data_IF_784536462793
#
_entry.id   IF_784536462793
#
_cell.length_a   1.000
_cell.length_b   1.000
_cell.length_c   1.000
_cell.angle_alpha   90.00
_cell.angle_beta   90.00
_cell.angle_gamma   90.00
#
_symmetry.space_group_name_H-M   'P 1'
#
loop_
_entity.id
_entity.type
_entity.pdbx_description
1 polymer ?
#
# COMPACT_ATOMS: atom_id res chain seq x y z
N UNK A 1 -7.59 75.51 -17.18
CA UNK A 1 -7.04 75.56 -15.98
C UNK A 1 -7.40 74.25 -15.32
N UNK A 2 -7.16 72.94 -15.30
CA UNK A 2 -7.63 71.84 -14.80
C UNK A 2 -7.37 71.84 -12.98
N UNK A 3 -8.48 71.84 -12.41
CA UNK A 3 -8.61 71.80 -10.70
C UNK A 3 -8.45 70.48 -10.58
N UNK A 4 -7.49 69.92 -10.04
CA UNK A 4 -6.93 68.56 -9.56
C UNK A 4 -7.41 68.09 -8.16
N UNK A 5 -8.67 67.32 -8.13
CA UNK A 5 -9.41 67.01 -7.02
C UNK A 5 -8.31 65.97 -6.46
N UNK A 6 -7.91 66.19 -5.46
CA UNK A 6 -6.77 65.21 -4.21
C UNK A 6 -8.07 64.50 -2.92
N UNK A 7 -8.73 63.27 -3.86
CA UNK A 7 -9.52 62.21 -3.17
C UNK A 7 -8.35 61.60 -2.04
N UNK A 8 -8.05 62.48 -0.98
CA UNK A 8 -8.10 61.50 -0.20
C UNK A 8 -8.80 60.80 0.24
N UNK A 9 -8.95 59.33 0.18
CA UNK A 9 -9.70 58.61 1.05
C UNK A 9 -8.71 57.63 1.68
N UNK A 10 -8.11 57.72 3.11
CA UNK A 10 -7.51 57.24 3.91
C UNK A 10 -8.82 55.61 4.01
N UNK A 11 -8.86 55.08 4.07
CA UNK A 11 -9.94 53.45 4.06
C UNK A 11 -9.32 53.46 5.53
N UNK A 12 -9.77 53.64 6.50
CA UNK A 12 -9.09 53.07 7.73
C UNK A 12 -9.49 52.18 7.90
N UNK A 13 -8.69 50.80 7.76
CA UNK A 13 -8.76 49.72 8.25
C UNK A 13 -8.69 49.28 9.70
N UNK A 14 -10.17 49.17 9.65
CA UNK A 14 -10.88 48.69 10.82
C UNK A 14 -10.27 47.87 11.84
N UNK A 15 -9.47 47.83 12.58
CA UNK A 15 -9.08 46.43 13.18
C UNK A 15 -9.80 46.01 13.66
N UNK A 16 -9.69 43.95 13.67
CA UNK A 16 -10.79 43.32 13.99
C UNK A 16 -11.07 43.29 15.52
N UNK A 17 -12.14 43.10 16.06
CA UNK A 17 -12.63 43.31 17.19
C UNK A 17 -11.55 42.37 18.15
N UNK A 18 -10.72 42.44 18.71
CA UNK A 18 -9.58 41.50 19.82
C UNK A 18 -10.27 40.86 20.41
N UNK A 19 -10.39 39.87 20.22
CA UNK A 19 -10.93 38.34 20.74
C UNK A 19 -10.25 38.17 22.22
N UNK A 20 -10.72 37.99 23.37
CA UNK A 20 -9.77 37.30 24.28
C UNK A 20 -9.99 36.42 24.49
N UNK A 21 -8.43 35.68 24.29
CA UNK A 21 -8.02 34.56 24.38
C UNK A 21 -6.85 34.24 25.22
N UNK A 22 -6.44 33.13 25.70
CA UNK A 22 -5.91 32.82 26.77
C UNK A 22 -5.03 32.57 25.94
N UNK A 23 -3.53 32.25 25.36
CA UNK A 23 -2.38 31.62 25.28
C UNK A 23 -1.75 30.67 26.31
N UNK A 24 -1.90 29.45 26.09
CA UNK A 24 -1.21 28.47 26.85
C UNK A 24 -0.06 28.18 26.11
N UNK A 25 0.97 27.93 27.05
CA UNK A 25 2.17 27.84 26.81
C UNK A 25 2.52 26.19 27.03
N UNK A 26 1.81 25.51 27.80
CA UNK A 26 1.90 24.22 28.79
C UNK A 26 2.37 22.94 27.47
N UNK A 27 3.57 22.16 27.92
CA UNK A 27 3.89 21.26 27.55
C UNK A 27 3.06 20.07 27.47
N UNK A 28 2.01 19.92 28.78
CA UNK A 28 1.03 18.70 28.83
C UNK A 28 0.13 19.17 27.92
N UNK A 29 -0.53 20.32 27.71
CA UNK A 29 -1.70 20.22 26.94
C UNK A 29 -1.21 19.88 25.41
N UNK A 30 -0.06 20.33 25.14
CA UNK A 30 0.29 20.43 23.84
C UNK A 30 0.70 18.89 23.36
N UNK A 31 0.79 18.05 24.28
CA UNK A 31 0.83 16.50 23.31
C UNK A 31 -0.50 16.04 23.69
N UNK A 32 -1.49 16.90 23.14
CA UNK A 32 -2.77 16.19 22.39
C UNK A 32 -2.59 16.95 21.03
N UNK A 33 -2.19 17.87 20.52
CA UNK A 33 -1.85 18.83 19.67
C UNK A 33 -1.34 17.57 18.81
N UNK A 34 0.26 17.14 19.73
CA UNK A 34 0.99 16.31 18.84
C UNK A 34 0.06 14.87 18.29
N UNK A 35 -0.71 14.61 19.54
CA UNK A 35 -0.95 13.07 18.87
C UNK A 35 -1.88 13.35 17.85
N UNK A 36 -2.69 14.84 17.47
CA UNK A 36 -3.21 14.90 15.98
C UNK A 36 -2.82 14.93 14.81
N UNK A 37 -2.01 15.11 15.22
CA UNK A 37 -0.91 14.83 14.19
C UNK A 37 -0.85 13.79 13.25
N UNK A 38 -0.89 13.75 11.37
CA UNK A 38 -0.73 12.32 10.72
C UNK A 38 0.76 11.99 10.76
N UNK A 39 1.36 10.60 11.26
CA UNK A 39 2.43 9.99 10.95
C UNK A 39 2.95 9.80 10.07
N UNK A 40 3.51 10.33 8.74
CA UNK A 40 4.78 10.48 7.86
C UNK A 40 4.94 8.98 7.38
N UNK A 41 5.99 8.43 7.83
CA UNK A 41 6.25 7.29 8.12
C UNK A 41 5.30 5.94 8.43
N UNK A 42 5.01 5.14 7.42
CA UNK A 42 4.56 3.60 7.77
C UNK A 42 5.64 3.04 8.99
N UNK A 43 4.47 2.59 9.98
CA UNK A 43 5.49 2.47 11.70
C UNK A 43 5.69 0.86 10.86
N UNK A 44 7.31 0.49 11.75
CA UNK A 44 7.46 -0.57 11.38
C UNK A 44 6.98 -1.95 12.24
N UNK A 45 6.94 -2.89 11.66
CA UNK A 45 6.08 -4.23 12.78
C UNK A 45 7.02 -4.53 13.66
N UNK A 46 5.86 -4.72 14.72
CA UNK A 46 6.39 -5.35 15.79
C UNK A 46 6.31 -6.78 16.05
N UNK A 47 7.23 -7.11 16.12
CA UNK A 47 7.40 -9.05 16.43
C UNK A 47 6.48 -9.32 17.19
N UNK A 48 5.57 -10.55 17.14
CA UNK A 48 4.71 -10.89 18.02
C UNK A 48 4.54 -12.31 17.76
N UNK A 49 4.09 -13.41 18.91
CA UNK A 49 4.42 -14.86 18.88
C UNK A 49 3.24 -15.44 18.25
N UNK A 50 2.10 -14.79 18.19
CA UNK A 50 1.32 -14.77 17.49
C UNK A 50 -0.08 -13.68 16.72
N UNK A 51 -0.28 -13.73 15.60
CA UNK A 51 -0.45 -12.44 14.54
C UNK A 51 -2.81 -13.19 14.55
N UNK A 52 -3.14 -12.67 15.04
CA UNK A 52 -5.01 -12.72 15.35
C UNK A 52 -5.77 -12.49 14.12
N UNK A 53 -4.79 -11.63 13.63
CA UNK A 53 -5.71 -10.99 12.04
C UNK A 53 -5.31 -12.61 11.03
N UNK A 54 -4.29 -13.16 11.03
CA UNK A 54 -3.87 -14.02 9.87
C UNK A 54 -2.66 -13.88 9.28
N UNK A 55 -2.29 -12.49 9.48
CA UNK A 55 -1.26 -11.66 8.35
C UNK A 55 0.20 -12.57 9.56
N UNK A 56 1.13 -12.73 8.44
CA UNK A 56 2.50 -13.42 9.06
C UNK A 56 3.57 -12.50 8.29
N UNK A 57 4.66 -12.44 9.14
CA UNK A 57 5.63 -11.82 8.29
C UNK A 57 6.57 -12.54 7.87
N UNK A 58 7.29 -11.99 6.68
CA UNK A 58 8.37 -13.11 5.66
C UNK A 58 9.10 -13.66 6.98
N UNK A 59 9.32 -14.88 6.40
CA UNK A 59 10.65 -15.45 7.03
C UNK A 59 11.96 -15.25 6.56
N UNK A 60 13.03 -15.44 7.20
CA UNK A 60 14.07 -15.51 6.71
C UNK A 60 14.30 -16.21 5.22
N UNK A 61 14.21 -17.50 5.45
CA UNK A 61 13.97 -18.41 4.39
C UNK A 61 13.30 -17.77 2.85
N UNK A 62 12.44 -17.34 3.19
CA UNK A 62 11.91 -16.22 2.18
C UNK A 62 12.17 -15.11 1.74
N UNK A 63 13.19 -14.50 2.67
CA UNK A 63 14.65 -13.41 1.72
C UNK A 63 14.92 -13.81 1.18
N UNK A 64 16.02 -14.78 2.06
CA UNK A 64 16.96 -15.29 1.32
C UNK A 64 16.89 -16.00 0.07
N UNK A 65 15.76 -16.73 -0.33
CA UNK A 65 15.61 -17.66 -0.74
C UNK A 65 16.63 -17.19 -3.16
N UNK A 66 16.98 -18.23 -3.57
CA UNK A 66 18.36 -17.79 -4.00
C UNK A 66 17.45 -17.46 -5.71
N UNK A 67 16.51 -18.38 -5.97
CA UNK A 67 16.46 -17.89 -7.50
C UNK A 67 15.35 -16.70 -7.58
N UNK A 68 14.23 -16.41 -6.66
CA UNK A 68 13.39 -15.58 -6.72
C UNK A 68 12.93 -14.84 -5.61
N UNK A 69 12.24 -13.73 -5.45
CA UNK A 69 11.99 -13.29 -4.13
C UNK A 69 10.70 -12.44 -4.32
N UNK A 70 9.69 -12.29 -3.32
CA UNK A 70 8.64 -11.77 -3.43
C UNK A 70 8.70 -10.12 -2.46
N UNK A 71 8.50 -9.20 -2.80
CA UNK A 71 8.82 -7.98 -1.87
C UNK A 71 7.03 -7.65 -0.96
N UNK A 72 7.06 -7.48 -0.21
CA UNK A 72 6.02 -6.99 0.46
C UNK A 72 5.71 -5.68 -0.25
N UNK A 73 4.37 -5.36 -0.06
CA UNK A 73 3.88 -4.01 -0.33
C UNK A 73 4.09 -3.01 0.81
N UNK A 74 3.87 -1.79 0.88
CA UNK A 74 4.47 -1.23 2.09
C UNK A 74 2.98 -1.16 3.09
N UNK A 75 2.20 -1.43 3.00
CA UNK A 75 1.93 -1.95 4.28
C UNK A 75 2.18 -3.40 4.83
N UNK A 76 3.17 -3.76 4.57
CA UNK A 76 3.68 -5.47 4.60
C UNK A 76 2.73 -6.53 4.44
N UNK A 77 1.79 -6.03 3.34
CA UNK A 77 0.99 -7.42 3.19
C UNK A 77 1.89 -7.66 1.55
N UNK A 78 0.89 -9.00 1.30
CA UNK A 78 1.29 -10.21 -0.02
C UNK A 78 1.06 -9.26 -1.02
N UNK A 79 1.97 -8.73 -2.26
CA UNK A 79 1.27 -8.28 -3.34
C UNK A 79 0.38 -9.09 -4.62
N UNK A 80 -0.70 -9.95 -3.82
CA UNK A 80 -1.51 -10.56 -4.60
C UNK A 80 -3.04 -9.92 -5.16
N UNK A 81 -3.13 -9.58 -5.88
CA UNK A 81 -4.52 -8.63 -5.84
C UNK A 81 -5.63 -9.55 -6.74
N UNK A 82 -6.60 -9.29 -6.89
CA UNK A 82 -8.08 -9.66 -7.90
C UNK A 82 -8.14 -8.11 -8.72
N UNK A 83 -7.68 -8.40 -10.30
CA UNK A 83 -8.04 -7.59 -10.68
C UNK A 83 -9.68 -7.67 -11.69
N UNK A 84 -10.51 -6.76 -11.62
CA UNK A 84 -11.82 -7.11 -12.31
C UNK A 84 -12.23 -5.82 -13.29
N UNK A 85 -12.41 -6.93 -14.67
CA UNK A 85 -12.66 -5.85 -15.84
C UNK A 85 -14.33 -6.02 -16.78
N UNK A 86 -14.24 -4.99 -17.27
CA UNK A 86 -15.95 -5.68 -18.01
C UNK A 86 -16.62 -5.59 -16.53
N UNK A 87 -17.60 -4.99 -15.91
CA UNK A 87 -18.42 -5.05 -14.84
C UNK A 87 -18.02 -6.24 -14.21
N UNK A 88 -16.76 -6.80 -13.58
CA UNK A 88 -16.94 -8.03 -13.34
C UNK A 88 -16.96 -9.36 -14.11
N UNK A 89 -17.02 -8.85 -15.26
CA UNK A 89 -17.11 -10.91 -15.90
C UNK A 89 -15.62 -10.81 -16.06
N UNK A 90 -14.89 -10.49 -16.12
CA UNK A 90 -13.62 -10.74 -16.47
C UNK A 90 -12.61 -10.84 -14.96
N UNK A 91 -12.19 -11.56 -14.57
CA UNK A 91 -11.38 -11.54 -12.98
C UNK A 91 -9.57 -12.53 -13.46
N UNK A 92 -8.86 -11.43 -12.79
CA UNK A 92 -7.30 -11.72 -13.44
C UNK A 92 -6.75 -11.46 -11.91
N UNK A 93 -6.19 -12.30 -11.17
CA UNK A 93 -5.34 -12.77 -10.22
C UNK A 93 -3.51 -12.21 -10.36
N UNK A 94 -3.38 -10.95 -10.25
CA UNK A 94 -2.32 -10.46 -10.52
C UNK A 94 -1.28 -10.36 -9.04
N UNK A 95 -0.10 -10.80 -9.84
CA UNK A 95 1.09 -10.96 -8.30
C UNK A 95 2.05 -9.79 -8.96
N UNK A 96 2.70 -8.88 -8.20
CA UNK A 96 3.50 -8.00 -8.54
C UNK A 96 4.98 -8.16 -7.62
N UNK A 97 6.08 -7.50 -8.20
CA UNK A 97 6.95 -6.98 -6.92
C UNK A 97 7.89 -8.27 -7.08
N UNK A 98 7.67 -9.10 -8.07
CA UNK A 98 8.48 -10.67 -8.28
C UNK A 98 9.76 -10.30 -8.78
N UNK A 99 10.93 -10.35 -7.55
CA UNK A 99 12.33 -10.46 -7.99
C UNK A 99 13.10 -11.75 -8.44
N UNK A 100 14.46 -11.58 -8.75
CA UNK A 100 15.01 -12.55 -9.68
C UNK A 100 14.25 -13.44 -10.75
N UNK A 101 14.42 -14.72 -10.67
CA UNK A 101 14.32 -15.35 -11.97
C UNK A 101 12.38 -15.49 -11.98
N UNK A 102 11.88 -14.41 -13.00
CA UNK A 102 10.04 -14.64 -12.80
C UNK A 102 9.63 -16.07 -13.45
N UNK A 103 10.63 -16.68 -14.30
CA UNK A 103 9.82 -17.69 -14.97
C UNK A 103 9.78 -18.89 -14.09
N UNK A 104 10.88 -19.21 -13.15
CA UNK A 104 10.77 -20.10 -12.68
C UNK A 104 10.09 -20.23 -11.44
N UNK A 105 9.85 -18.91 -11.06
CA UNK A 105 8.47 -18.64 -10.47
C UNK A 105 7.17 -18.47 -10.85
N UNK A 106 6.93 -18.38 -12.29
CA UNK A 106 5.57 -18.63 -12.94
C UNK A 106 5.12 -19.64 -12.63
N UNK A 107 6.18 -20.98 -13.34
CA UNK A 107 6.52 -22.21 -13.67
C UNK A 107 5.88 -23.00 -12.58
N UNK A 108 6.58 -23.16 -11.40
CA UNK A 108 6.57 -23.48 -9.99
C UNK A 108 4.62 -23.18 -9.26
N UNK A 109 4.55 -21.77 -9.66
CA UNK A 109 3.11 -21.37 -8.88
C UNK A 109 2.27 -21.68 -9.99
N UNK A 110 2.30 -21.44 -11.37
CA UNK A 110 1.16 -22.35 -12.35
C UNK A 110 1.01 -24.01 -11.77
N UNK A 111 1.92 -24.76 -12.12
CA UNK A 111 1.98 -25.98 -11.31
C UNK A 111 1.47 -26.29 -10.03
N UNK A 112 1.86 -25.67 -8.98
CA UNK A 112 1.11 -25.25 -7.92
C UNK A 112 -1.00 -25.21 -7.91
N UNK A 113 -1.06 -24.32 -8.87
CA UNK A 113 -2.90 -23.46 -9.16
C UNK A 113 -3.23 -24.48 -10.09
N UNK A 114 -2.66 -25.50 -11.14
CA UNK A 114 -3.58 -26.65 -12.10
C UNK A 114 -3.64 -27.57 -11.29
N UNK A 115 -2.92 -28.29 -10.03
CA UNK A 115 -2.87 -29.40 -9.49
C UNK A 115 -4.17 -28.80 -8.16
N UNK A 116 -4.03 -28.13 -8.26
CA UNK A 116 -4.66 -27.41 -6.83
C UNK A 116 -6.16 -27.59 -7.52
N UNK A 117 -6.63 -26.69 -8.69
CA UNK A 117 -8.03 -26.47 -9.23
C UNK A 117 -8.78 -27.70 -10.32
N UNK A 118 -7.42 -28.81 -10.85
CA UNK A 118 -7.52 -29.46 -11.62
C UNK A 118 -7.80 -29.13 -12.91
N UNK A 119 -7.67 -28.06 -13.29
CA UNK A 119 -7.48 -27.04 -14.91
C UNK A 119 -6.33 -26.75 -14.88
N UNK A 120 -6.24 -26.45 -16.56
CA UNK A 120 -4.95 -26.06 -17.24
C UNK A 120 -5.58 -24.32 -16.99
N UNK A 121 -4.33 -23.48 -16.27
CA UNK A 121 -4.82 -22.04 -15.96
C UNK A 121 -4.25 -21.58 -17.41
N UNK A 122 -4.48 -20.31 -17.69
CA UNK A 122 -4.28 -18.95 -18.96
C UNK A 122 -3.36 -17.87 -17.69
N UNK A 123 -2.17 -18.04 -18.36
CA UNK A 123 -1.38 -16.89 -17.61
C UNK A 123 -0.65 -16.37 -18.05
N UNK A 124 0.30 -15.31 -17.64
CA UNK A 124 0.87 -13.95 -18.86
C UNK A 124 1.67 -13.96 -18.30
N UNK A 125 3.25 -13.53 -18.13
CA UNK A 125 4.41 -12.96 -17.28
C UNK A 125 4.89 -11.67 -18.25
N UNK A 126 4.49 -10.79 -17.49
CA UNK A 126 5.05 -9.22 -17.56
C UNK A 126 6.63 -8.56 -17.32
N UNK A 127 7.96 -9.19 -17.89
CA UNK A 127 8.81 -8.89 -17.11
C UNK A 127 9.52 -7.84 -16.70
N UNK A 128 9.07 -6.60 -17.51
CA UNK A 128 9.39 -5.26 -17.69
C UNK A 128 9.10 -4.85 -16.14
N UNK A 129 7.12 -5.01 -15.77
CA UNK A 129 7.05 -4.72 -14.90
C UNK A 129 6.88 -5.76 -13.09
N UNK A 130 8.10 -6.90 -13.57
CA UNK A 130 8.08 -7.89 -12.59
C UNK A 130 6.59 -8.27 -12.23
N UNK A 131 5.71 -8.55 -13.40
CA UNK A 131 4.39 -9.06 -12.80
C UNK A 131 3.68 -10.10 -13.65
N UNK A 132 3.12 -11.30 -13.20
CA UNK A 132 2.26 -12.16 -13.54
C UNK A 132 1.02 -12.24 -13.25
N UNK A 133 -0.25 -12.50 -14.38
CA UNK A 133 -1.25 -12.35 -14.14
C UNK A 133 -1.51 -14.42 -14.81
N UNK A 134 -2.65 -14.50 -13.55
CA UNK A 134 -3.92 -15.71 -14.09
C UNK A 134 -5.12 -15.57 -14.16
N UNK A 135 -5.36 -15.80 -15.28
CA UNK A 135 -6.57 -15.72 -15.70
C UNK A 135 -7.75 -16.51 -14.63
N UNK A 136 -8.45 -15.67 -13.90
CA UNK A 136 -9.61 -16.77 -12.90
C UNK A 136 -9.54 -15.90 -11.43
N UNK A 137 -10.38 -16.52 -10.29
CA UNK A 137 -10.01 -15.70 -8.98
C UNK A 137 -8.88 -16.75 -8.33
N UNK A 138 -8.01 -16.36 -8.05
CA UNK A 138 -6.61 -17.55 -7.42
C UNK A 138 -6.42 -16.95 -6.40
N UNK A 139 -6.56 -15.60 -6.01
CA UNK A 139 -5.96 -15.04 -4.84
C UNK A 139 -5.83 -15.69 -3.73
N UNK A 140 -6.48 -16.69 -3.18
CA UNK A 140 -6.41 -17.15 -1.86
C UNK A 140 -5.55 -18.48 -2.09
N UNK A 141 -5.53 -19.12 -3.13
CA UNK A 141 -4.37 -20.10 -3.21
C UNK A 141 -3.22 -19.43 -3.75
N UNK A 142 -3.20 -18.56 -4.39
CA UNK A 142 -1.63 -17.71 -4.35
C UNK A 142 -1.20 -17.06 -2.87
N UNK A 143 -1.53 -16.71 -1.96
CA UNK A 143 -1.58 -16.09 -0.83
C UNK A 143 -1.13 -17.34 -0.07
N UNK A 144 -1.74 -18.19 -0.01
CA UNK A 144 -1.46 -19.54 0.88
C UNK A 144 -0.28 -20.30 0.56
N UNK A 145 -0.19 -20.18 -0.64
CA UNK A 145 1.12 -20.73 -1.54
C UNK A 145 2.40 -20.06 -1.07
N UNK A 146 2.17 -18.61 -1.56
CA UNK A 146 3.16 -17.60 -0.73
C UNK A 146 3.83 -17.60 0.61
N UNK A 147 2.50 -17.79 2.00
CA UNK A 147 2.96 -17.84 2.99
C UNK A 147 3.56 -19.31 3.33
N UNK A 148 3.09 -20.48 2.33
CA UNK A 148 3.69 -21.35 2.93
C UNK A 148 5.37 -21.47 2.70
N UNK A 149 5.76 -20.95 1.80
CA UNK A 149 7.15 -20.43 1.21
C UNK A 149 8.07 -19.43 1.71
N UNK A 150 7.21 -18.77 3.00
CA UNK A 150 7.57 -17.83 3.81
C UNK A 150 7.96 -16.30 3.34
N UNK A 151 7.62 -15.97 2.00
CA UNK A 151 7.85 -14.35 1.46
C UNK A 151 6.68 -14.21 2.21
#
# INVERSE_FOLDING_TARGET
>A
MVASRACSNSVEDSKPEVYKFRITQDPEEWKYVERLMPIRLVPKVTKKDSYPSGWRPQTEEGKNHPDYFVERSKNHMLPVHLDQYMRGQVKVTKIKRIRGDIWKFHDELKEHLETTEGKIINSQVIEGNCVIKFKGDHVYYCEQWLLSKGF
#
